data_IF_463703852979
#
_entry.id   IF_463703852979
#
_cell.length_a   1.000
_cell.length_b   1.000
_cell.length_c   1.000
_cell.angle_alpha   90.00
_cell.angle_beta   90.00
_cell.angle_gamma   90.00
#
_symmetry.space_group_name_H-M   'P 1'
#
loop_
_entity.id
_entity.type
_entity.pdbx_description
1 polymer ?
#
# COMPACT_ATOMS: atom_id res chain seq x y z
N UNK A 1 10.54 9.50 -0.88
CA UNK A 1 9.88 7.84 -1.50
C UNK A 1 8.63 8.53 -1.64
N UNK A 2 7.55 8.39 -2.50
CA UNK A 2 6.21 8.35 -2.51
C UNK A 2 5.98 6.93 -3.05
N UNK A 3 4.30 6.79 -3.00
CA UNK A 3 3.68 5.72 -3.24
C UNK A 3 2.58 5.91 -3.40
N UNK A 4 2.32 6.07 -5.50
CA UNK A 4 1.04 6.45 -6.18
C UNK A 4 0.15 5.39 -5.83
N UNK A 5 -1.54 5.75 -5.56
CA UNK A 5 -2.67 4.65 -5.50
C UNK A 5 -3.16 5.68 -6.43
N UNK A 6 -4.25 4.14 -7.02
CA UNK A 6 -5.18 4.84 -8.13
C UNK A 6 -4.65 4.00 -9.40
N UNK A 7 -5.86 3.50 -10.30
CA UNK A 7 -6.12 2.97 -12.09
C UNK A 7 -4.74 3.47 -12.63
N UNK A 8 -4.55 4.73 -12.48
CA UNK A 8 -3.86 5.72 -13.50
C UNK A 8 -2.30 5.70 -13.20
N UNK A 9 -1.72 4.95 -11.61
CA UNK A 9 -0.61 5.03 -11.62
C UNK A 9 -0.14 3.15 -11.52
N UNK A 10 -1.11 2.46 -12.53
CA UNK A 10 -0.47 0.80 -12.59
C UNK A 10 1.13 1.16 -13.04
N UNK A 11 1.54 0.11 -12.91
CA UNK A 11 2.63 -0.16 -14.11
C UNK A 11 2.85 -0.12 -15.64
N UNK A 12 3.89 0.41 -15.60
CA UNK A 12 3.41 -0.12 -17.76
C UNK A 12 2.92 0.91 -17.93
N UNK A 13 2.43 1.97 -17.81
CA UNK A 13 1.14 3.09 -18.32
C UNK A 13 1.84 4.37 -18.68
N UNK A 14 1.77 4.61 -19.69
CA UNK A 14 2.33 6.13 -20.46
C UNK A 14 2.50 7.06 -19.31
N UNK A 15 1.32 6.83 -18.33
CA UNK A 15 1.68 7.84 -17.38
C UNK A 15 2.48 7.81 -16.36
N UNK A 16 2.24 6.67 -15.91
CA UNK A 16 3.26 5.70 -14.71
C UNK A 16 4.41 6.06 -15.36
N UNK A 17 5.30 5.78 -16.44
CA UNK A 17 6.48 6.02 -16.81
C UNK A 17 6.47 7.75 -17.16
N UNK A 18 5.59 8.69 -17.73
CA UNK A 18 6.39 9.77 -17.28
C UNK A 18 5.94 10.83 -16.53
N UNK A 19 5.36 10.08 -15.22
CA UNK A 19 5.18 10.56 -14.00
C UNK A 19 6.62 10.48 -13.09
N UNK A 20 7.45 9.10 -13.29
CA UNK A 20 8.49 8.22 -12.80
C UNK A 20 9.93 9.04 -13.65
N UNK A 21 9.68 9.37 -14.66
CA UNK A 21 10.78 9.98 -15.91
C UNK A 21 10.92 11.49 -15.04
N UNK A 22 9.80 12.00 -14.56
CA UNK A 22 9.73 13.59 -14.20
C UNK A 22 10.48 13.60 -12.92
N UNK A 23 9.90 13.09 -11.67
CA UNK A 23 10.54 12.38 -10.69
C UNK A 23 11.82 12.01 -10.78
N UNK A 24 12.18 11.28 -11.01
CA UNK A 24 13.91 11.26 -11.08
C UNK A 24 14.36 12.36 -11.71
N UNK A 25 13.75 12.67 -12.48
CA UNK A 25 14.66 14.34 -12.87
C UNK A 25 14.69 15.05 -12.13
N UNK A 26 13.19 15.94 -11.14
CA UNK A 26 13.04 16.93 -10.44
C UNK A 26 13.97 16.51 -9.04
N UNK A 27 13.27 15.42 -8.52
CA UNK A 27 13.96 14.70 -7.36
C UNK A 27 14.12 13.28 -7.43
N UNK A 28 15.85 13.68 -7.62
CA UNK A 28 16.43 12.73 -8.08
C UNK A 28 16.98 11.04 -6.77
N UNK A 29 16.55 12.07 -5.38
CA UNK A 29 16.41 11.19 -4.13
C UNK A 29 15.37 10.18 -3.75
N UNK A 30 14.35 10.60 -4.77
CA UNK A 30 13.21 10.64 -4.29
C UNK A 30 12.44 8.95 -4.94
N UNK A 31 12.43 7.81 -4.59
CA UNK A 31 11.75 6.26 -4.84
C UNK A 31 10.54 6.64 -4.98
N UNK A 32 10.36 5.77 -6.42
CA UNK A 32 8.66 5.31 -6.09
C UNK A 32 8.74 4.04 -5.92
N UNK A 33 7.95 3.65 -4.89
CA UNK A 33 7.65 2.49 -4.04
C UNK A 33 5.66 1.75 -3.82
N UNK A 34 6.25 0.42 -3.64
CA UNK A 34 4.71 0.07 -3.72
C UNK A 34 4.59 -0.03 -2.44
N UNK A 35 2.97 0.52 -1.86
CA UNK A 35 2.73 0.72 -0.63
C UNK A 35 2.35 -1.05 0.14
N UNK A 36 3.03 -1.58 1.42
CA UNK A 36 3.08 -1.89 2.00
C UNK A 36 1.28 -3.06 1.72
N UNK A 37 0.54 -2.35 1.75
CA UNK A 37 -0.68 -2.82 2.48
C UNK A 37 -1.94 -1.75 1.40
N UNK A 38 -2.96 -2.03 0.98
CA UNK A 38 -3.99 -1.19 0.50
C UNK A 38 -4.68 -0.16 1.41
N UNK A 39 -5.07 1.00 0.96
CA UNK A 39 -5.38 2.69 1.37
C UNK A 39 -6.40 2.33 2.67
N UNK A 40 -7.21 0.85 2.65
CA UNK A 40 -8.16 0.79 3.19
C UNK A 40 -7.73 0.15 4.92
N UNK A 41 -5.93 -0.79 4.51
CA UNK A 41 -5.69 -0.91 5.73
C UNK A 41 -4.96 0.30 6.16
N UNK A 42 -4.50 0.70 5.74
CA UNK A 42 -3.81 2.09 6.49
C UNK A 42 -4.58 3.07 7.20
N UNK A 43 -5.97 3.36 7.26
CA UNK A 43 -7.00 3.62 7.54
C UNK A 43 -7.41 2.86 9.41
N UNK A 44 -7.19 1.82 9.05
CA UNK A 44 -7.19 1.34 9.85
C UNK A 44 -6.02 1.24 11.02
N UNK A 45 -4.67 1.30 10.74
CA UNK A 45 -3.72 1.57 10.93
C UNK A 45 -3.73 2.92 11.57
N UNK A 46 -3.99 3.99 11.52
CA UNK A 46 -4.26 5.28 11.91
C UNK A 46 -5.26 5.01 13.07
N UNK A 47 -6.43 4.32 12.99
CA UNK A 47 -7.46 4.08 14.14
C UNK A 47 -6.60 3.96 15.20
N UNK A 48 -5.93 2.64 15.11
CA UNK A 48 -5.12 1.71 15.91
C UNK A 48 -3.96 2.79 16.50
N UNK A 49 -2.87 3.56 15.84
CA UNK A 49 -2.51 4.88 16.47
C UNK A 49 -3.14 5.61 17.52
N UNK A 50 -4.41 5.79 17.03
CA UNK A 50 -5.06 7.36 17.68
C UNK A 50 -5.72 6.55 19.05
N UNK A 51 -5.99 5.29 18.95
CA UNK A 51 -6.29 4.73 20.11
C UNK A 51 -5.16 4.25 21.08
N UNK A 52 -3.90 4.82 20.90
CA UNK A 52 -2.87 4.49 21.69
C UNK A 52 -2.08 3.34 21.44
N UNK A 53 -2.51 2.63 20.24
CA UNK A 53 -1.90 0.82 19.65
C UNK A 53 -0.53 1.60 19.28
N UNK A 54 0.88 0.84 19.63
CA UNK A 54 2.05 0.43 18.90
C UNK A 54 2.11 0.10 17.81
N UNK A 55 2.28 0.69 16.27
CA UNK A 55 2.17 -0.36 15.54
C UNK A 55 3.80 -0.90 15.06
N UNK A 56 3.91 -2.23 15.79
CA UNK A 56 5.23 -2.97 15.68
C UNK A 56 5.17 -3.65 14.31
N UNK A 57 6.30 -4.06 14.30
CA UNK A 57 6.48 -4.92 13.00
C UNK A 57 5.87 -6.12 13.22
N UNK A 58 5.32 -7.16 14.48
CA UNK A 58 5.09 -7.77 14.97
C UNK A 58 3.49 -7.69 14.42
N UNK A 59 2.75 -6.45 14.93
CA UNK A 59 1.70 -6.56 14.32
C UNK A 59 1.49 -6.28 13.42
N UNK A 60 2.33 -5.75 12.81
CA UNK A 60 2.12 -5.29 10.92
C UNK A 60 2.08 -6.39 9.95
N UNK A 61 3.18 -7.79 10.49
CA UNK A 61 3.14 -8.86 9.90
C UNK A 61 2.10 -9.48 10.50
N UNK A 62 1.20 -9.66 11.34
CA UNK A 62 -0.16 -10.22 11.77
C UNK A 62 -0.96 -9.68 10.98
N UNK A 63 -1.72 -8.35 11.14
CA UNK A 63 -2.17 -7.90 10.48
C UNK A 63 -2.05 -8.59 8.85
N UNK A 64 -0.93 -8.41 8.04
CA UNK A 64 -0.89 -9.07 6.71
C UNK A 64 -1.33 -10.40 6.30
N UNK A 65 -0.89 -11.44 7.48
CA UNK A 65 -0.95 -12.88 7.32
C UNK A 65 -2.76 -12.95 7.61
N UNK A 66 -3.07 -11.61 8.36
CA UNK A 66 -4.22 -11.86 8.66
C UNK A 66 -5.56 -11.77 7.51
N UNK A 67 -5.27 -10.52 6.55
CA UNK A 67 -5.56 -10.21 5.23
C UNK A 67 -5.32 -10.97 4.53
N UNK A 68 -4.72 -11.78 4.52
CA UNK A 68 -4.27 -13.25 3.76
C UNK A 68 -5.28 -13.97 3.65
N UNK A 69 -5.33 -14.24 4.87
CA UNK A 69 -6.53 -15.60 5.45
C UNK A 69 -7.80 -15.27 4.93
N UNK A 70 -8.46 -13.65 5.39
CA UNK A 70 -9.72 -13.52 5.08
C UNK A 70 -10.07 -13.49 3.55
N UNK A 71 -9.21 -12.92 2.51
CA UNK A 71 -9.20 -12.93 1.24
C UNK A 71 -9.38 -14.57 0.05
N UNK A 72 -8.49 -15.15 1.57
CA UNK A 72 -8.56 -16.90 0.95
C UNK A 72 -10.11 -17.24 1.26
N UNK A 73 -11.20 -16.91 2.04
CA UNK A 73 -11.93 -17.13 2.26
C UNK A 73 -12.77 -16.84 1.55
N UNK A 74 -12.81 -15.72 2.05
CA UNK A 74 -13.58 -14.93 0.72
C UNK A 74 -14.27 -15.03 -1.26
N UNK A 75 -12.95 -15.41 -1.48
CA UNK A 75 -12.92 -16.67 -2.41
C UNK A 75 -13.71 -17.78 -2.51
N UNK A 76 -14.13 -18.61 -1.35
CA UNK A 76 -15.02 -19.26 -1.59
C UNK A 76 -16.31 -19.30 -0.98
N UNK A 77 -16.78 -18.39 -0.46
CA UNK A 77 -17.87 -17.91 -0.19
C UNK A 77 -18.76 -16.82 -1.61
N UNK A 78 -18.13 -16.43 -2.66
CA UNK A 78 -18.69 -16.11 -4.18
C UNK A 78 -18.32 -17.08 -5.00
N UNK A 79 -18.62 -18.03 -5.14
CA UNK A 79 -19.09 -19.22 -6.31
C UNK A 79 -19.88 -20.01 -5.80
#
# INVERSE_FOLDING_TARGET
EVAPIGGMFRPHTVLYESFARVLRRQVPDCRLIKPLFEPAVGAILLALKEAGIELTDVLLERIGKSLKKTLKNVTVAIL
#
